data_IF_785352250579
#
_entry.id   IF_785352250579
#
_cell.length_a   1.000
_cell.length_b   1.000
_cell.length_c   1.000
_cell.angle_alpha   90.00
_cell.angle_beta   90.00
_cell.angle_gamma   90.00
#
_symmetry.space_group_name_H-M   'P 1'
#
loop_
_entity.id
_entity.type
_entity.pdbx_description
1 polymer ?
#
# COMPACT_ATOMS: atom_id res chain seq x y z
N UNK A 1 -5.08 -3.55 38.18
CA UNK A 1 -4.06 -4.49 36.76
C UNK A 1 -5.14 -4.63 35.85
N UNK A 2 -6.15 -5.27 36.15
CA UNK A 2 -6.81 -5.89 34.54
C UNK A 2 -7.17 -4.79 34.17
N UNK A 3 -8.02 -3.66 34.78
CA UNK A 3 -8.54 -2.48 34.23
C UNK A 3 -7.16 -1.28 33.90
N UNK A 4 -6.12 -1.68 34.28
CA UNK A 4 -4.77 -0.62 33.77
C UNK A 4 -4.60 -1.35 32.03
N UNK A 5 -4.74 -2.88 32.10
CA UNK A 5 -4.56 -3.32 30.86
C UNK A 5 -5.61 -3.23 29.83
N UNK A 6 -6.39 -2.99 30.00
CA UNK A 6 -7.47 -2.84 29.23
C UNK A 6 -7.85 -1.24 28.94
N UNK A 7 -7.65 -0.59 29.51
CA UNK A 7 -7.39 0.68 29.44
C UNK A 7 -6.29 1.18 28.40
N UNK A 8 -4.95 0.73 28.80
CA UNK A 8 -3.57 0.74 27.96
C UNK A 8 -4.22 0.04 26.32
N UNK A 9 -4.83 -1.50 26.33
CA UNK A 9 -5.11 -1.76 24.70
C UNK A 9 -6.27 -0.57 24.38
N UNK A 10 -7.40 -0.26 25.17
CA UNK A 10 -8.31 0.94 24.22
C UNK A 10 -7.27 1.89 23.62
N UNK A 11 -6.35 2.54 24.68
CA UNK A 11 -5.30 3.47 23.56
C UNK A 11 -4.56 3.14 23.07
N UNK A 12 -4.04 1.68 23.11
CA UNK A 12 -3.12 1.28 21.60
C UNK A 12 -3.63 1.17 20.50
N UNK A 13 -5.27 0.67 20.45
CA UNK A 13 -6.32 0.63 19.69
C UNK A 13 -6.55 1.86 18.84
N UNK A 14 -7.26 2.99 19.58
CA UNK A 14 -7.19 3.66 19.09
C UNK A 14 -5.72 4.74 18.32
N UNK A 15 -4.74 4.88 18.28
CA UNK A 15 -3.71 5.22 17.93
C UNK A 15 -3.54 4.17 16.62
N UNK A 16 -3.56 2.97 16.59
CA UNK A 16 -3.36 2.11 15.57
C UNK A 16 -4.69 2.56 14.69
N UNK A 17 -5.71 2.60 14.73
CA UNK A 17 -6.77 2.92 13.89
C UNK A 17 -6.45 4.61 13.21
N UNK A 18 -6.08 5.49 14.14
CA UNK A 18 -5.50 6.58 13.80
C UNK A 18 -4.37 6.65 12.70
N UNK A 19 -3.18 5.85 13.22
CA UNK A 19 -1.88 5.93 12.58
C UNK A 19 -2.54 5.17 11.04
N UNK A 20 -3.64 4.12 10.88
CA UNK A 20 -4.07 3.39 10.02
C UNK A 20 -4.42 4.45 9.03
N UNK A 21 -5.20 5.76 9.42
CA UNK A 21 -6.13 6.77 8.64
C UNK A 21 -5.33 7.64 8.18
N UNK A 22 -4.39 8.11 9.18
CA UNK A 22 -3.00 9.00 8.68
C UNK A 22 -2.02 7.97 7.13
N UNK A 23 -1.53 6.66 7.34
CA UNK A 23 -0.84 6.09 5.99
C UNK A 23 -1.99 6.20 4.98
N UNK A 24 -3.33 6.14 4.77
CA UNK A 24 -4.22 6.31 3.77
C UNK A 24 -3.79 7.43 3.10
N UNK A 25 -4.29 8.48 3.95
CA UNK A 25 -3.91 9.89 3.36
C UNK A 25 -2.82 10.35 2.63
N UNK A 26 -2.09 9.74 3.68
CA UNK A 26 -0.07 10.31 3.22
C UNK A 26 -0.36 9.68 2.04
N UNK A 27 -0.71 8.30 1.35
CA UNK A 27 -0.62 7.03 0.25
C UNK A 27 -1.32 8.12 -0.69
N UNK A 28 -2.35 8.82 -0.35
CA UNK A 28 -3.29 9.37 -1.04
C UNK A 28 -2.52 10.82 -1.55
N UNK A 29 -1.78 11.29 -1.11
CA UNK A 29 -1.33 12.80 -1.36
C UNK A 29 0.03 11.91 -2.19
N UNK A 30 0.60 11.37 -2.27
CA UNK A 30 2.16 10.56 -2.47
C UNK A 30 1.58 10.72 -4.51
N UNK A 31 0.57 9.63 -4.38
CA UNK A 31 -0.41 9.60 -5.60
C UNK A 31 -0.79 10.94 -6.34
N UNK A 32 -1.14 11.76 -5.47
CA UNK A 32 -1.36 12.86 -6.51
C UNK A 32 -0.55 14.26 -6.40
N UNK A 33 0.12 13.81 -6.02
CA UNK A 33 1.70 14.86 -5.99
C UNK A 33 2.43 14.72 -7.06
N UNK A 34 2.49 13.23 -7.42
CA UNK A 34 2.91 12.43 -8.51
C UNK A 34 2.05 12.51 -9.55
N UNK A 35 1.05 12.68 -9.76
CA UNK A 35 0.14 12.77 -10.55
C UNK A 35 0.65 14.46 -11.61
N UNK A 36 0.11 15.05 -10.16
CA UNK A 36 0.85 16.61 -11.01
C UNK A 36 1.77 17.05 -11.37
N UNK A 37 2.86 16.59 -10.67
CA UNK A 37 4.30 16.41 -10.92
C UNK A 37 4.17 16.12 -12.71
N UNK A 38 3.64 15.12 -12.75
CA UNK A 38 3.83 14.63 -14.51
C UNK A 38 3.23 15.49 -15.16
N UNK A 39 1.73 15.60 -15.08
CA UNK A 39 0.90 16.60 -15.88
C UNK A 39 1.48 17.74 -16.00
N UNK A 40 2.14 18.34 -14.89
CA UNK A 40 3.05 19.76 -14.94
C UNK A 40 4.16 19.69 -15.98
N UNK A 41 4.77 18.50 -16.40
CA UNK A 41 6.09 17.80 -17.16
C UNK A 41 4.81 18.14 -18.51
N UNK A 42 3.99 17.36 -18.83
CA UNK A 42 3.48 17.43 -20.09
C UNK A 42 3.03 18.68 -20.73
N UNK A 43 2.29 19.51 -19.67
CA UNK A 43 2.36 20.93 -19.58
C UNK A 43 3.20 21.33 -20.93
N UNK A 44 4.85 21.16 -20.03
CA UNK A 44 5.28 22.38 -20.56
C UNK A 44 6.33 21.64 -21.92
N UNK A 45 6.46 20.37 -22.11
CA UNK A 45 6.21 19.75 -23.17
C UNK A 45 5.69 20.33 -23.91
N UNK A 46 4.05 20.31 -24.18
CA UNK A 46 3.27 21.23 -25.29
C UNK A 46 3.40 22.34 -25.46
N UNK A 47 3.63 22.97 -24.37
CA UNK A 47 4.44 24.50 -24.51
C UNK A 47 5.60 24.81 -25.01
N UNK A 48 6.49 23.95 -25.22
CA UNK A 48 7.45 23.92 -26.25
C UNK A 48 7.47 23.07 -27.84
N UNK A 49 6.86 22.25 -27.47
CA UNK A 49 6.37 21.25 -28.87
C UNK A 49 5.58 21.21 -29.27
N UNK A 50 5.42 22.40 -30.12
CA UNK A 50 3.68 22.10 -30.64
C UNK A 50 3.22 21.01 -30.55
N UNK A 51 3.82 20.57 -31.71
CA UNK A 51 3.53 19.29 -32.43
C UNK A 51 3.60 17.94 -31.78
N UNK A 52 3.85 18.33 -30.75
CA UNK A 52 3.59 16.58 -29.43
C UNK A 52 2.05 16.67 -29.15
N UNK A 53 1.07 15.92 -29.01
CA UNK A 53 -0.08 15.89 -28.57
C UNK A 53 0.17 14.94 -27.22
N UNK A 54 -0.17 15.68 -25.90
CA UNK A 54 0.28 15.30 -25.05
C UNK A 54 -1.24 14.16 -24.35
N UNK A 55 -1.89 14.30 -24.90
CA UNK A 55 -3.19 13.68 -24.80
C UNK A 55 -3.14 11.99 -25.26
N UNK A 56 -2.11 11.78 -26.22
CA UNK A 56 -1.76 10.38 -26.94
C UNK A 56 -1.45 9.33 -25.73
N UNK A 57 -2.07 8.36 -25.44
CA UNK A 57 -1.61 6.69 -24.81
C UNK A 57 0.15 6.64 -24.58
N UNK A 58 0.90 7.71 -25.84
CA UNK A 58 2.44 7.54 -25.38
C UNK A 58 2.59 7.52 -24.14
N UNK A 59 1.51 8.76 -23.75
CA UNK A 59 2.26 9.46 -22.06
C UNK A 59 1.41 8.95 -20.56
N UNK A 60 0.83 7.81 -21.27
CA UNK A 60 -0.43 6.90 -19.84
C UNK A 60 1.52 6.50 -18.83
N UNK A 61 0.85 7.23 -18.05
CA UNK A 61 1.11 7.03 -16.52
C UNK A 61 1.29 5.89 -16.07
N UNK A 62 0.13 5.01 -16.50
CA UNK A 62 -0.11 3.30 -15.86
C UNK A 62 0.76 2.36 -16.69
N UNK A 63 1.14 2.88 -17.70
CA UNK A 63 1.97 1.83 -18.58
C UNK A 63 3.78 2.04 -18.79
N UNK A 64 4.13 1.29 -18.62
CA UNK A 64 5.76 0.92 -19.28
C UNK A 64 5.60 0.68 -19.70
N UNK A 65 7.50 0.85 -20.60
CA UNK A 65 7.96 0.44 -22.08
C UNK A 65 8.87 -0.47 -21.74
N UNK A 66 8.37 -1.80 -22.22
CA UNK A 66 9.33 -3.20 -22.79
C UNK A 66 9.56 -3.70 -23.92
N UNK A 67 10.94 -3.64 -24.36
CA UNK A 67 10.78 -4.23 -25.84
C UNK A 67 10.66 -3.06 -26.03
N UNK A 68 10.20 -1.92 -25.93
CA UNK A 68 10.10 -0.89 -27.19
C UNK A 68 8.32 -0.67 -27.19
N UNK A 69 7.50 -1.53 -26.26
CA UNK A 69 6.18 -1.58 -26.66
C UNK A 69 5.74 -0.96 -24.91
N UNK A 70 4.66 -0.32 -24.96
CA UNK A 70 3.86 -0.10 -23.89
C UNK A 70 2.61 -1.04 -23.29
N UNK A 71 3.31 -1.61 -22.05
CA UNK A 71 2.70 -2.62 -21.35
C UNK A 71 1.65 -1.90 -20.06
N UNK A 72 1.21 -2.75 -19.45
CA UNK A 72 0.27 -2.22 -18.38
C UNK A 72 0.97 -2.35 -17.02
N UNK A 73 1.81 -1.52 -16.11
CA UNK A 73 2.11 -2.15 -15.27
C UNK A 73 1.57 -2.81 -13.82
N UNK A 74 0.35 -2.99 -13.96
CA UNK A 74 -0.48 -4.35 -13.26
C UNK A 74 0.14 -5.98 -13.88
N UNK A 75 0.53 -5.95 -15.02
CA UNK A 75 0.82 -6.86 -15.54
C UNK A 75 2.43 -7.27 -15.44
N UNK A 76 3.38 -6.38 -14.77
CA UNK A 76 4.51 -6.33 -14.42
C UNK A 76 5.00 -5.81 -12.99
N UNK A 77 4.83 -5.97 -12.27
CA UNK A 77 4.83 -5.84 -10.81
C UNK A 77 4.83 -6.75 -9.59
N UNK A 78 5.88 -6.88 -9.45
CA UNK A 78 6.07 -8.28 -8.44
C UNK A 78 5.69 -7.48 -6.54
N UNK A 79 5.27 -6.41 -7.24
CA UNK A 79 4.74 -5.15 -5.49
C UNK A 79 3.63 -5.92 -5.01
N UNK A 80 2.59 -6.19 -5.93
CA UNK A 80 1.40 -6.94 -4.63
C UNK A 80 1.64 -8.44 -4.18
N UNK A 81 2.90 -9.02 -4.77
CA UNK A 81 3.18 -10.08 -4.03
C UNK A 81 4.28 -9.41 -2.28
N UNK A 82 4.43 -8.52 -2.28
CA UNK A 82 5.09 -7.51 -1.49
C UNK A 82 3.84 -7.60 0.15
N UNK A 83 2.81 -7.14 -0.39
CA UNK A 83 2.01 -6.55 0.90
C UNK A 83 1.38 -8.05 1.18
N UNK A 84 1.07 -8.30 0.22
CA UNK A 84 0.57 -9.99 0.82
C UNK A 84 1.70 -10.98 1.65
N UNK A 85 2.81 -10.98 1.44
CA UNK A 85 3.35 -11.35 2.01
C UNK A 85 3.68 -10.84 3.64
N UNK A 86 3.45 -9.81 3.82
CA UNK A 86 3.28 -8.65 4.95
C UNK A 86 1.92 -9.29 5.42
N UNK A 87 0.96 -9.31 5.19
CA UNK A 87 -0.22 -9.36 6.08
C UNK A 87 -0.12 -10.88 6.39
N UNK A 88 0.04 -11.86 5.81
CA UNK A 88 0.69 -13.31 5.76
C UNK A 88 1.49 -13.92 7.00
N UNK A 89 2.29 -12.79 6.84
CA UNK A 89 2.78 -13.20 8.47
C UNK A 89 2.51 -12.64 9.68
N UNK A 90 1.41 -11.62 9.73
CA UNK A 90 0.62 -11.56 10.98
C UNK A 90 -0.38 -12.16 11.45
N UNK A 91 -1.21 -13.28 10.52
CA UNK A 91 -1.61 -14.35 10.72
C UNK A 91 -0.97 -15.41 11.31
N UNK A 92 0.31 -15.71 10.63
CA UNK A 92 0.77 -17.09 11.87
C UNK A 92 1.23 -16.94 13.05
N UNK A 93 1.03 -15.75 13.64
CA UNK A 93 1.46 -15.79 15.11
C UNK A 93 0.39 -16.75 15.79
N UNK A 94 -0.96 -16.33 16.01
CA UNK A 94 -1.63 -17.24 16.59
C UNK A 94 -2.28 -18.30 16.52
N UNK A 95 -1.04 -19.55 16.26
CA UNK A 95 -1.31 -20.91 16.65
C UNK A 95 -0.04 -21.71 17.20
N UNK A 96 -0.25 -21.36 18.31
CA UNK A 96 0.58 -22.56 19.24
C UNK A 96 -0.58 -22.42 20.64
N UNK A 97 -1.24 -23.83 20.00
CA UNK A 97 -1.76 -25.07 20.82
C UNK A 97 -2.19 -24.70 22.70
N UNK A 98 -3.68 -24.90 22.03
CA UNK A 98 -4.51 -25.88 23.72
C UNK A 98 -4.20 -27.31 23.32
N UNK A 99 -2.99 -27.18 24.60
CA UNK A 99 -3.73 -28.69 25.20
C UNK A 99 -4.51 -29.36 26.25
N UNK A 100 -5.11 -29.66 26.35
CA UNK A 100 -6.32 -30.19 27.69
C UNK A 100 -5.95 -31.00 28.23
N UNK A 101 -5.16 -30.78 29.36
CA UNK A 101 -5.91 -31.99 30.55
C UNK A 101 -4.97 -33.11 30.99
N UNK A 102 -4.51 -33.50 31.93
CA UNK A 102 -5.15 -34.77 32.81
C UNK A 102 -5.41 -34.10 34.27
N UNK A 103 -6.52 -34.78 35.10
CA UNK A 103 -6.71 -34.80 36.70
C UNK A 103 -6.73 -36.14 36.89
N UNK A 104 -5.75 -36.36 38.05
CA UNK A 104 -6.12 -36.93 38.90
C UNK A 104 -4.67 -38.49 38.55
N UNK A 105 -3.85 -38.73 39.76
CA UNK A 105 -3.27 -39.74 40.27
C UNK A 105 -1.81 -39.75 40.40
N UNK A 106 -1.19 -39.43 41.57
CA UNK A 106 -0.26 -40.48 42.27
C UNK A 106 -0.63 -39.53 43.88
#
# INVERSE_FOLDING_TARGET
MIADLETDYDELKEKHDDLESELEDLKGQIIQEHINGFQKGLRQVAFFHKDIDVSDAKFDKNKDVVGGQLVNEVDSSLEEEAEKVAEELVVHTEEVEAEKGNLYNI
#
